data_IF_506621778608
#
_entry.id   IF_506621778608
#
_cell.length_a   1.000
_cell.length_b   1.000
_cell.length_c   1.000
_cell.angle_alpha   90.00
_cell.angle_beta   90.00
_cell.angle_gamma   90.00
#
_symmetry.space_group_name_H-M   'P 1'
#
loop_
_entity.id
_entity.type
_entity.pdbx_description
1 polymer ?
#
# COMPACT_ATOMS: atom_id res chain seq x y z
N UNK A 1 10.17 48.55 55.39
CA UNK A 1 10.11 49.74 53.97
C UNK A 1 9.74 49.65 52.76
N UNK A 2 8.40 49.31 52.28
CA UNK A 2 7.75 50.47 51.68
C UNK A 2 8.53 51.00 50.42
N UNK A 3 7.87 51.21 49.17
CA UNK A 3 6.66 51.27 48.70
C UNK A 3 7.00 51.31 47.03
N UNK A 4 5.70 50.32 46.18
CA UNK A 4 5.62 51.04 45.05
C UNK A 4 6.10 50.69 43.87
N UNK A 5 5.23 50.36 42.77
CA UNK A 5 4.49 51.19 42.10
C UNK A 5 3.62 50.04 41.19
N UNK A 6 2.31 50.33 41.05
CA UNK A 6 1.16 49.35 40.88
C UNK A 6 1.10 49.98 39.44
N UNK A 7 0.95 48.73 38.23
CA UNK A 7 0.75 48.86 36.76
C UNK A 7 -0.68 48.90 36.24
N UNK A 8 -1.47 49.80 36.01
CA UNK A 8 -2.81 49.62 36.09
C UNK A 8 -3.34 48.68 34.78
N UNK A 9 -4.18 47.78 34.97
CA UNK A 9 -4.93 47.32 34.35
C UNK A 9 -6.42 47.96 33.75
N UNK A 10 -6.24 48.56 32.81
CA UNK A 10 -7.85 49.56 32.62
C UNK A 10 -8.39 49.01 31.41
N UNK A 11 -9.83 48.63 31.98
CA UNK A 11 -11.05 48.63 30.64
C UNK A 11 -11.09 47.97 29.63
N UNK A 12 -11.71 46.80 30.32
CA UNK A 12 -13.20 46.27 29.75
C UNK A 12 -13.25 46.59 28.37
N UNK A 13 -13.22 45.96 27.49
CA UNK A 13 -13.75 45.84 25.97
C UNK A 13 -14.59 44.39 26.16
N UNK A 14 -15.53 43.80 26.63
CA UNK A 14 -16.59 42.98 26.12
C UNK A 14 -17.25 43.34 24.95
N UNK A 15 -16.36 42.68 23.92
CA UNK A 15 -16.80 42.65 22.42
C UNK A 15 -18.63 41.14 22.80
N UNK A 16 -19.53 41.50 23.54
CA UNK A 16 -20.43 40.65 22.85
C UNK A 16 -20.91 40.36 21.82
N UNK A 17 -21.33 39.47 21.21
CA UNK A 17 -21.62 38.97 20.25
C UNK A 17 -23.37 39.34 20.26
N UNK A 18 -23.97 40.38 19.42
CA UNK A 18 -25.61 40.29 19.49
C UNK A 18 -25.59 39.74 18.61
N UNK A 19 -25.95 38.09 18.86
CA UNK A 19 -26.96 36.79 18.19
C UNK A 19 -28.26 37.75 18.24
N UNK A 20 -28.40 37.70 17.18
CA UNK A 20 -29.80 37.59 16.38
C UNK A 20 -30.97 37.06 16.67
N UNK A 21 -31.82 36.97 17.88
CA UNK A 21 -32.30 35.59 18.32
C UNK A 21 -33.39 35.53 17.60
N UNK A 22 -32.90 34.43 16.73
CA UNK A 22 -33.67 33.78 15.72
C UNK A 22 -35.26 33.16 16.78
N UNK A 23 -36.63 34.08 16.26
CA UNK A 23 -37.71 33.65 17.36
C UNK A 23 -38.32 32.50 16.79
N UNK A 24 -37.82 31.17 16.72
CA UNK A 24 -37.91 29.86 16.52
C UNK A 24 -39.85 29.66 17.07
N UNK A 25 -40.79 30.29 16.03
CA UNK A 25 -42.42 29.98 16.41
C UNK A 25 -42.53 28.10 16.48
N UNK A 26 -42.18 27.82 18.02
CA UNK A 26 -42.21 26.77 18.24
C UNK A 26 -44.01 26.34 17.86
N UNK A 27 -43.89 25.42 16.46
CA UNK A 27 -44.87 24.86 16.25
C UNK A 27 -44.71 23.72 16.88
N UNK A 28 -45.91 23.32 17.81
CA UNK A 28 -45.47 21.94 18.48
C UNK A 28 -45.69 20.77 17.50
N UNK A 29 -44.45 19.69 17.25
CA UNK A 29 -44.51 18.80 16.53
C UNK A 29 -44.72 17.31 17.60
N UNK A 30 -45.82 16.63 16.87
CA UNK A 30 -46.34 15.65 17.16
C UNK A 30 -45.45 14.44 17.52
N UNK A 31 -45.29 13.45 18.48
CA UNK A 31 -44.70 12.24 18.78
C UNK A 31 -44.52 11.59 17.45
N UNK A 32 -45.45 11.08 16.93
CA UNK A 32 -46.13 10.39 15.38
C UNK A 32 -45.27 11.30 14.39
N UNK A 33 -45.03 12.54 14.15
CA UNK A 33 -44.07 13.31 13.03
C UNK A 33 -42.68 12.47 13.21
N UNK A 34 -42.67 12.62 14.21
CA UNK A 34 -40.74 12.65 14.54
C UNK A 34 -40.74 10.90 14.80
N UNK A 35 -41.46 10.18 14.94
CA UNK A 35 -41.61 8.89 14.82
C UNK A 35 -41.22 8.22 12.89
N UNK A 36 -41.89 8.77 12.62
CA UNK A 36 -41.76 8.44 10.60
C UNK A 36 -40.74 9.22 10.55
N UNK A 37 -40.04 10.14 10.68
CA UNK A 37 -38.93 10.79 10.82
C UNK A 37 -37.93 10.06 10.58
N UNK A 38 -37.65 9.52 11.70
CA UNK A 38 -36.48 8.63 12.38
C UNK A 38 -36.58 7.00 11.61
N UNK A 39 -38.01 6.79 11.64
CA UNK A 39 -38.30 5.23 10.59
C UNK A 39 -37.49 5.44 9.28
N UNK A 40 -38.21 6.72 8.45
CA UNK A 40 -37.56 6.33 7.56
C UNK A 40 -36.11 7.05 7.03
N UNK A 41 -35.27 7.62 7.87
CA UNK A 41 -33.97 8.13 8.30
C UNK A 41 -33.18 6.25 8.02
N UNK A 42 -34.28 5.90 8.78
CA UNK A 42 -33.38 4.39 9.41
C UNK A 42 -33.37 3.41 8.73
N UNK A 43 -34.25 3.49 7.55
CA UNK A 43 -34.07 2.50 6.60
C UNK A 43 -33.96 3.10 5.20
N UNK A 44 -33.36 4.19 5.05
CA UNK A 44 -32.51 4.60 4.36
C UNK A 44 -31.24 4.42 4.56
N UNK A 45 -30.92 5.17 5.97
CA UNK A 45 -29.60 4.37 6.34
C UNK A 45 -29.03 3.08 6.17
N UNK A 46 -30.20 2.13 6.31
CA UNK A 46 -30.10 0.70 6.26
C UNK A 46 -29.70 0.15 4.82
N UNK A 47 -29.87 0.77 4.31
CA UNK A 47 -29.42 0.60 2.84
C UNK A 47 -28.68 1.74 2.19
N UNK A 48 -28.48 2.69 2.65
CA UNK A 48 -27.20 3.41 1.54
C UNK A 48 -26.06 2.92 2.65
N UNK A 49 -25.74 2.71 3.70
CA UNK A 49 -24.67 2.25 4.18
C UNK A 49 -23.67 0.81 3.74
N UNK A 50 -24.67 -0.03 3.42
CA UNK A 50 -23.95 -1.28 2.99
C UNK A 50 -23.75 -1.01 1.40
N UNK A 51 -24.14 -0.08 0.69
CA UNK A 51 -24.06 0.17 -0.69
C UNK A 51 -22.58 1.43 -0.64
N UNK A 52 -22.33 1.99 -0.08
CA UNK A 52 -21.60 3.16 0.13
C UNK A 52 -20.36 2.28 0.74
N UNK A 53 -20.18 1.35 1.58
CA UNK A 53 -19.27 0.88 1.90
C UNK A 53 -18.46 -0.15 0.53
N UNK A 54 -19.26 -0.60 0.02
CA UNK A 54 -18.93 -1.44 -1.44
C UNK A 54 -18.11 -0.47 -2.18
N UNK A 55 -18.98 1.04 -2.44
CA UNK A 55 -18.56 1.87 -3.81
C UNK A 55 -17.08 2.46 -2.99
N UNK A 56 -16.75 2.23 -1.73
CA UNK A 56 -15.80 2.80 -1.34
C UNK A 56 -14.39 1.81 -1.76
N UNK A 57 -14.37 0.53 -1.26
CA UNK A 57 -13.92 -0.10 -1.58
C UNK A 57 -13.76 -0.71 -3.45
N UNK A 58 -14.78 -0.19 -4.15
CA UNK A 58 -14.44 -0.26 -5.17
C UNK A 58 -13.43 1.10 -6.42
N UNK A 59 -13.47 2.24 -5.81
CA UNK A 59 -12.86 3.53 -5.31
C UNK A 59 -11.35 2.98 -4.96
N UNK A 60 -11.19 2.16 -3.99
CA UNK A 60 -10.29 2.58 -3.57
C UNK A 60 -9.01 0.88 -4.46
N UNK A 61 -9.89 0.13 -5.02
CA UNK A 61 -9.81 -0.99 -6.16
C UNK A 61 -9.00 -0.27 -7.24
N UNK A 62 -9.54 0.86 -7.87
CA UNK A 62 -9.19 1.61 -9.13
C UNK A 62 -8.31 2.24 -8.70
N UNK A 63 -8.00 2.75 -7.45
CA UNK A 63 -6.64 3.79 -7.45
C UNK A 63 -5.76 2.70 -7.17
N UNK A 64 -6.03 1.75 -6.41
CA UNK A 64 -4.65 0.68 -6.23
C UNK A 64 -4.41 0.18 -7.97
N UNK A 65 -4.94 -0.26 -8.51
CA UNK A 65 -4.82 -0.18 -9.58
C UNK A 65 -3.97 0.83 -10.81
N UNK A 66 -4.25 2.09 -10.45
CA UNK A 66 -3.76 3.28 -10.85
C UNK A 66 -2.48 3.47 -10.19
N UNK A 67 -2.13 2.91 -9.19
CA UNK A 67 -0.85 3.46 -8.94
C UNK A 67 0.23 2.17 -9.17
N UNK A 68 -0.33 1.43 -9.59
CA UNK A 68 0.51 0.15 -9.67
C UNK A 68 0.87 0.46 -11.56
N UNK A 69 -0.40 1.18 -12.23
CA UNK A 69 -0.22 1.55 -13.46
C UNK A 69 1.45 2.65 -13.29
N UNK A 70 1.16 3.20 -12.40
CA UNK A 70 2.56 4.24 -12.23
C UNK A 70 3.60 3.57 -12.11
N UNK A 71 3.70 2.89 -11.11
CA UNK A 71 4.86 2.06 -10.52
C UNK A 71 5.36 1.23 -12.15
N UNK A 72 4.45 0.70 -13.00
CA UNK A 72 4.92 -0.30 -14.16
C UNK A 72 5.66 0.98 -15.07
N UNK A 73 4.80 1.79 -15.14
CA UNK A 73 5.42 3.08 -16.27
C UNK A 73 6.86 3.40 -15.84
N UNK A 74 7.06 3.73 -14.73
CA UNK A 74 8.61 4.35 -13.92
C UNK A 74 9.52 2.72 -14.05
N UNK A 75 9.24 1.58 -13.84
CA UNK A 75 9.71 0.17 -14.65
C UNK A 75 10.37 0.68 -15.55
N UNK A 76 8.94 0.47 -16.33
CA UNK A 76 9.62 0.60 -18.18
C UNK A 76 10.45 2.04 -18.55
N UNK A 77 10.20 2.91 -18.15
CA UNK A 77 11.01 4.05 -17.99
C UNK A 77 12.69 3.59 -17.20
N UNK A 78 12.67 3.24 -16.47
CA UNK A 78 14.22 2.41 -15.61
C UNK A 78 14.86 1.58 -16.59
N UNK A 79 14.49 0.81 -17.43
CA UNK A 79 14.67 -0.18 -18.61
C UNK A 79 15.19 0.39 -19.19
N UNK A 80 14.52 1.90 -20.15
CA UNK A 80 14.81 2.37 -21.00
C UNK A 80 16.59 3.09 -20.48
N UNK A 81 16.63 3.38 -19.45
CA UNK A 81 18.00 4.18 -18.75
C UNK A 81 19.08 3.39 -18.94
N UNK A 82 18.77 1.89 -18.51
CA UNK A 82 19.59 1.54 -18.25
C UNK A 82 20.06 -0.19 -18.82
N UNK A 83 19.99 0.02 -20.37
CA UNK A 83 20.51 -0.85 -20.84
C UNK A 83 19.32 -1.89 -21.30
N UNK A 84 18.32 -1.66 -21.18
CA UNK A 84 17.05 -2.62 -20.65
C UNK A 84 17.47 -3.72 -20.14
N UNK A 85 17.97 -3.38 -19.01
CA UNK A 85 18.06 -4.52 -17.64
C UNK A 85 17.24 -3.85 -16.58
N UNK A 86 16.26 -5.04 -16.06
CA UNK A 86 15.87 -5.27 -15.23
C UNK A 86 16.51 -4.66 -13.42
N UNK A 87 15.92 -3.80 -12.67
CA UNK A 87 16.74 -3.25 -11.57
C UNK A 87 16.52 -4.66 -10.30
N UNK A 88 17.71 -4.18 -9.40
CA UNK A 88 17.98 -5.65 -8.55
C UNK A 88 16.54 -5.40 -7.43
N UNK A 89 16.27 -6.13 -7.13
CA UNK A 89 14.93 -6.44 -6.02
C UNK A 89 15.41 -5.73 -4.98
N UNK A 90 16.95 -6.00 -4.47
CA UNK A 90 17.13 -5.60 -3.48
C UNK A 90 19.08 -5.19 -3.38
N UNK A 91 19.63 -4.57 -2.72
CA UNK A 91 20.92 -3.94 -3.34
C UNK A 91 21.33 -3.71 -1.98
N UNK A 92 22.97 -3.61 -1.60
CA UNK A 92 23.63 -2.91 -0.76
C UNK A 92 24.24 -1.25 -0.90
N UNK A 93 23.68 -0.37 -0.88
CA UNK A 93 24.02 0.34 -1.06
C UNK A 93 25.24 1.54 0.03
N UNK A 94 26.05 2.22 -0.44
CA UNK A 94 27.15 3.09 0.50
C UNK A 94 25.44 3.60 1.36
N UNK A 95 25.70 3.89 2.80
CA UNK A 95 25.04 4.60 3.80
C UNK A 95 25.41 6.04 3.38
N UNK A 96 24.49 6.72 2.99
CA UNK A 96 24.74 8.54 2.56
C UNK A 96 24.26 8.49 0.91
N UNK A 97 23.61 7.82 0.44
CA UNK A 97 23.05 8.19 -0.69
C UNK A 97 21.73 8.34 -1.06
N UNK A 98 20.91 8.28 0.50
CA UNK A 98 19.23 8.09 -0.23
C UNK A 98 19.01 8.90 1.78
N UNK A 99 17.67 9.31 1.94
CA UNK A 99 17.00 9.73 3.26
C UNK A 99 17.49 8.90 4.16
N UNK A 100 18.34 9.63 4.91
CA UNK A 100 18.59 8.69 6.39
C UNK A 100 18.16 7.06 7.16
N UNK A 101 18.53 6.71 6.95
CA UNK A 101 17.86 5.04 7.57
C UNK A 101 17.24 4.22 7.11
N UNK A 102 18.06 3.76 5.57
CA UNK A 102 17.80 2.75 5.39
C UNK A 102 18.74 0.81 5.68
N UNK A 103 19.58 1.26 6.57
CA UNK A 103 20.70 0.42 7.48
C UNK A 103 21.35 -0.21 5.72
N UNK A 104 21.85 0.75 5.28
CA UNK A 104 22.64 0.09 4.18
C UNK A 104 21.84 -1.34 2.98
N UNK A 105 20.29 -0.92 3.49
CA UNK A 105 19.68 -1.76 2.60
C UNK A 105 18.53 -1.43 1.83
N UNK A 106 18.55 -1.42 0.53
CA UNK A 106 17.67 -0.85 -0.73
C UNK A 106 17.02 -1.63 -1.45
N UNK A 107 15.40 -1.66 -1.94
CA UNK A 107 14.53 -2.16 -2.14
C UNK A 107 14.44 -1.26 -3.26
N UNK A 108 13.90 -2.18 -4.83
CA UNK A 108 12.98 -1.71 -5.94
C UNK A 108 12.78 -0.25 -5.78
N UNK A 109 12.12 -0.40 -4.50
CA UNK A 109 11.42 1.25 -4.89
C UNK A 109 12.38 2.50 -5.02
N UNK A 110 13.23 2.48 -4.16
CA UNK A 110 14.06 3.12 -4.30
C UNK A 110 14.38 3.84 -5.79
N UNK A 111 14.87 2.58 -6.82
CA UNK A 111 15.35 2.83 -7.79
C UNK A 111 14.23 3.39 -9.02
N UNK A 112 12.79 2.98 -8.72
CA UNK A 112 11.84 3.31 -9.62
C UNK A 112 11.28 5.06 -8.89
N UNK A 113 11.73 5.27 -7.44
CA UNK A 113 11.39 6.34 -7.08
C UNK A 113 11.49 7.47 -7.75
N UNK A 114 12.84 8.15 -8.71
CA UNK A 114 12.97 9.13 -9.19
C UNK A 114 12.15 9.51 -10.59
N UNK A 115 11.28 8.04 -11.05
CA UNK A 115 10.72 8.22 -11.87
C UNK A 115 9.01 8.93 -11.61
N UNK A 116 8.62 8.13 -10.32
CA UNK A 116 7.26 8.25 -9.79
C UNK A 116 7.14 9.88 -9.16
N UNK A 117 8.39 10.44 -8.35
CA UNK A 117 8.32 11.43 -7.32
C UNK A 117 7.27 11.51 -6.60
N UNK A 118 6.70 10.15 -6.28
CA UNK A 118 5.35 10.27 -5.68
C UNK A 118 5.69 8.58 -4.52
N UNK A 119 6.36 8.87 -3.38
CA UNK A 119 6.10 7.74 -2.39
C UNK A 119 4.66 7.19 -2.34
N UNK A 120 3.52 7.22 -2.45
CA UNK A 120 2.17 6.77 -1.81
C UNK A 120 1.22 5.94 -3.23
N UNK A 121 2.50 5.77 -4.61
CA UNK A 121 2.38 5.19 -5.69
C UNK A 121 2.83 3.68 -5.40
N UNK A 122 3.55 3.45 -4.22
CA UNK A 122 4.06 2.31 -4.23
C UNK A 122 2.97 1.58 -2.93
N UNK A 123 2.28 2.23 -2.23
CA UNK A 123 1.02 1.29 -1.45
C UNK A 123 -0.45 1.41 -1.96
N UNK A 124 -1.44 0.77 -1.75
CA UNK A 124 -2.51 0.61 -1.98
C UNK A 124 -3.69 1.03 -0.77
N UNK A 125 -4.12 1.96 -1.01
CA UNK A 125 -5.31 2.70 -0.24
C UNK A 125 -6.15 1.61 0.33
N UNK A 126 -5.92 0.47 0.34
CA UNK A 126 -6.83 -0.55 1.00
C UNK A 126 -5.95 -1.26 2.17
N UNK A 127 -4.64 -1.08 2.30
CA UNK A 127 -3.87 -1.69 3.10
C UNK A 127 -4.25 -0.18 4.47
N UNK A 128 -3.88 -0.84 5.74
CA UNK A 128 -3.74 -0.01 6.89
C UNK A 128 -2.76 1.04 6.74
N UNK A 129 -3.14 2.17 7.19
CA UNK A 129 -2.05 3.00 7.34
C UNK A 129 -0.97 2.62 8.37
N UNK A 130 -0.21 3.30 8.16
CA UNK A 130 1.31 2.86 9.15
C UNK A 130 2.19 4.23 9.49
N UNK A 131 2.06 4.58 10.60
CA UNK A 131 3.12 5.54 11.12
C UNK A 131 4.59 5.76 10.18
N UNK A 132 4.96 4.25 9.60
CA UNK A 132 6.55 4.30 9.16
C UNK A 132 6.34 4.46 7.74
N UNK A 133 5.46 4.75 7.35
CA UNK A 133 5.18 5.24 5.44
C UNK A 133 5.26 6.99 5.75
N UNK A 134 5.29 7.69 6.92
CA UNK A 134 5.36 8.95 6.78
C UNK A 134 6.86 9.64 6.96
N UNK A 135 7.88 10.17 5.86
CA UNK A 135 9.03 10.26 5.16
C UNK A 135 9.69 11.23 6.63
N UNK A 136 9.25 11.36 7.82
CA UNK A 136 10.22 11.98 9.22
C UNK A 136 9.66 10.72 10.09
N UNK A 137 9.32 9.57 9.56
CA UNK A 137 9.52 8.03 10.81
C UNK A 137 10.94 7.96 10.39
N UNK A 138 11.76 7.24 11.69
CA UNK A 138 13.05 6.56 11.44
C UNK A 138 13.04 5.47 10.87
N UNK A 139 12.32 4.70 10.68
CA UNK A 139 12.12 3.59 9.87
C UNK A 139 11.53 3.59 8.26
N UNK A 140 11.45 5.04 7.40
CA UNK A 140 10.81 5.45 6.64
C UNK A 140 11.66 4.80 5.33
N UNK A 141 13.33 4.94 5.31
CA UNK A 141 14.00 4.54 4.46
C UNK A 141 13.45 2.88 4.12
N UNK A 142 13.95 2.21 5.26
CA UNK A 142 13.87 0.71 5.60
C UNK A 142 12.26 0.34 5.43
N UNK A 143 11.17 0.87 5.50
CA UNK A 143 9.89 0.49 5.26
C UNK A 143 9.26 0.60 3.67
N UNK A 144 9.77 1.54 3.02
CA UNK A 144 9.29 1.83 1.60
C UNK A 144 10.33 0.91 0.92
N UNK A 145 11.39 0.20 0.85
CA UNK A 145 12.01 -0.43 0.01
C UNK A 145 12.01 -1.71 -0.01
N UNK A 146 11.26 -1.97 1.40
CA UNK A 146 10.98 -3.61 1.56
C UNK A 146 9.83 -3.93 1.84
N UNK A 147 8.45 -2.98 2.05
CA UNK A 147 7.52 -3.53 2.02
C UNK A 147 6.79 -2.41 1.30
N UNK A 148 7.09 -2.14 0.07
CA UNK A 148 6.02 -2.13 -0.85
C UNK A 148 4.59 -3.19 -1.53
N UNK A 149 3.65 -2.61 -1.74
CA UNK A 149 2.12 -3.51 -1.49
C UNK A 149 2.20 -3.88 -3.03
N UNK A 150 3.35 -4.01 -4.11
CA UNK A 150 3.36 -4.43 -4.97
C UNK A 150 5.04 -5.71 -4.54
N UNK A 151 5.12 -6.86 -5.29
CA UNK A 151 6.22 -7.51 -4.84
C UNK A 151 6.63 -7.89 -6.39
N UNK A 152 7.80 -7.59 -6.77
CA UNK A 152 8.94 -8.06 -7.86
C UNK A 152 9.08 -9.57 -8.02
N UNK A 153 8.67 -10.02 -9.17
CA UNK A 153 8.94 -11.65 -9.68
C UNK A 153 10.59 -11.36 -9.53
N UNK A 154 11.03 -11.39 -8.16
CA UNK A 154 12.48 -11.68 -8.13
C UNK A 154 13.49 -12.84 -8.65
N UNK A 155 13.08 -13.78 -8.49
CA UNK A 155 13.40 -14.83 -9.49
C UNK A 155 14.38 -14.56 -10.87
N UNK A 156 12.93 -14.44 -11.64
CA UNK A 156 12.97 -14.47 -12.71
C UNK A 156 13.73 -12.90 -13.26
N UNK A 157 13.11 -12.36 -12.36
CA UNK A 157 13.47 -10.44 -13.27
C UNK A 157 15.02 -10.29 -12.76
N UNK A 158 15.34 -10.59 -11.35
CA UNK A 158 16.60 -9.96 -10.59
C UNK A 158 16.93 -11.33 -9.57
N UNK A 159 17.11 -12.78 -10.28
CA UNK A 159 17.86 -13.36 -9.14
C UNK A 159 19.31 -13.16 -8.77
N UNK A 160 19.20 -13.86 -7.46
CA UNK A 160 20.48 -13.96 -6.39
C UNK A 160 21.56 -14.61 -7.30
N UNK A 161 22.95 -13.54 -7.36
CA UNK A 161 24.04 -14.16 -7.77
C UNK A 161 24.59 -15.75 -7.70
N UNK A 162 24.52 -16.26 -6.57
CA UNK A 162 24.74 -17.35 -5.75
C UNK A 162 23.67 -18.72 -6.77
N UNK A 163 23.69 -19.68 -7.09
CA UNK A 163 23.08 -20.70 -8.05
C UNK A 163 22.30 -21.36 -7.03
N UNK A 164 22.83 -21.49 -6.22
CA UNK A 164 22.62 -22.45 -4.87
C UNK A 164 22.01 -21.68 -3.67
N UNK A 165 22.00 -20.49 -3.76
CA UNK A 165 21.48 -19.71 -2.57
C UNK A 165 20.54 -18.88 -3.21
N UNK A 166 19.45 -18.63 -4.08
CA UNK A 166 18.78 -17.71 -4.91
C UNK A 166 18.51 -16.38 -3.72
N UNK A 167 18.83 -16.43 -2.46
CA UNK A 167 18.55 -15.27 -1.53
C UNK A 167 19.24 -15.02 -1.26
N UNK A 168 20.28 -15.12 -1.46
CA UNK A 168 22.12 -14.80 -1.27
C UNK A 168 22.56 -13.67 -1.84
N UNK A 169 22.04 -12.20 -1.25
CA UNK A 169 23.04 -11.07 -2.04
C UNK A 169 23.96 -11.12 -2.42
N UNK A 170 24.64 -10.51 -4.01
CA UNK A 170 23.53 -9.09 -4.13
C UNK A 170 22.77 -9.77 -5.27
N UNK A 171 21.69 -9.18 -5.45
CA UNK A 171 20.47 -9.19 -6.68
C UNK A 171 21.26 -9.05 -7.94
N UNK A 172 20.94 -9.33 -8.82
CA UNK A 172 21.08 -8.38 -10.15
C UNK A 172 20.03 -8.78 -11.39
N UNK A 173 19.70 -7.90 -11.90
CA UNK A 173 18.25 -7.52 -13.07
C UNK A 173 19.28 -8.32 -14.15
N UNK A 174 17.95 -9.29 -14.69
CA UNK A 174 18.31 -9.74 -16.11
C UNK A 174 17.87 -8.78 -17.24
N UNK A 175 18.61 -8.99 -18.55
CA UNK A 175 18.18 -8.14 -19.83
C UNK A 175 16.80 -8.87 -20.12
N UNK A 176 15.97 -7.41 -20.54
CA UNK A 176 14.95 -7.72 -21.47
C UNK A 176 14.53 -8.29 -22.70
N UNK A 177 15.88 -8.47 -23.24
CA UNK A 177 16.17 -9.08 -24.40
C UNK A 177 16.34 -10.77 -24.23
N UNK A 178 16.42 -11.47 -23.01
CA UNK A 178 16.46 -12.33 -22.27
C UNK A 178 15.00 -13.35 -22.03
N UNK A 179 14.43 -12.08 -21.79
CA UNK A 179 12.46 -12.48 -22.12
C UNK A 179 11.94 -13.06 -23.15
N UNK A 180 11.89 -14.26 -23.46
CA UNK A 180 10.77 -14.66 -24.53
C UNK A 180 9.52 -14.08 -25.05
N UNK A 181 8.68 -14.05 -24.26
CA UNK A 181 8.02 -13.84 -24.03
C UNK A 181 7.04 -12.51 -22.77
N UNK A 182 7.26 -10.95 -22.88
CA UNK A 182 7.42 -10.41 -22.20
C UNK A 182 5.56 -10.05 -21.36
N UNK A 183 4.51 -9.87 -22.73
CA UNK A 183 3.13 -10.11 -22.56
C UNK A 183 2.67 -11.24 -21.86
N UNK A 184 4.02 -12.00 -20.80
CA UNK A 184 2.83 -13.63 -20.41
C UNK A 184 3.41 -13.61 -18.92
N UNK A 185 4.95 -12.65 -18.64
CA UNK A 185 5.91 -13.25 -17.63
C UNK A 185 5.15 -11.62 -16.81
N UNK A 186 4.75 -12.39 -15.57
CA UNK A 186 5.21 -11.15 -14.51
C UNK A 186 6.15 -10.59 -13.95
N UNK A 187 5.85 -9.48 -14.06
CA UNK A 187 6.66 -8.44 -13.46
C UNK A 187 6.53 -7.81 -11.94
N UNK A 188 5.29 -7.13 -11.57
CA UNK A 188 5.12 -7.19 -10.69
C UNK A 188 3.39 -8.04 -9.98
N UNK A 189 3.03 -8.24 -8.56
CA UNK A 189 2.57 -9.24 -8.02
C UNK A 189 1.68 -8.36 -6.94
N UNK A 190 0.69 -7.81 -6.34
CA UNK A 190 0.26 -7.51 -5.44
C UNK A 190 0.78 -8.59 -4.06
N UNK A 191 1.45 -8.55 -3.40
CA UNK A 191 2.46 -9.04 -1.84
C UNK A 191 1.87 -8.73 -0.80
N UNK A 192 2.66 -9.74 0.24
CA UNK A 192 2.22 -9.44 1.73
C UNK A 192 3.10 -10.37 2.84
N UNK A 193 3.76 -9.36 3.27
CA UNK A 193 4.24 -9.76 4.86
C UNK A 193 3.18 -9.84 5.87
N UNK A 194 2.99 -11.04 6.03
CA UNK A 194 1.95 -11.51 7.37
C UNK A 194 2.86 -11.42 8.70
N UNK A 195 3.85 -11.47 8.38
CA UNK A 195 4.97 -11.86 9.81
C UNK A 195 4.75 -10.80 10.30
N UNK A 196 4.66 -10.73 11.82
CA UNK A 196 4.93 -9.66 12.94
C UNK A 196 6.44 -9.98 13.03
N UNK A 197 7.44 -9.08 12.38
CA UNK A 197 8.36 -9.22 13.02
C UNK A 197 8.58 -8.00 14.21
N UNK A 198 9.30 -8.88 14.99
CA UNK A 198 9.75 -8.39 16.86
C UNK A 198 11.04 -7.23 16.35
N UNK A 199 10.65 -6.24 16.77
CA UNK A 199 12.05 -5.14 16.89
C UNK A 199 11.57 -3.59 15.86
N UNK A 200 10.55 -3.52 15.19
CA UNK A 200 10.45 -2.30 14.62
C UNK A 200 9.26 -1.87 15.18
N UNK A 201 9.16 -0.91 16.10
CA UNK A 201 7.78 -0.07 16.49
C UNK A 201 6.80 0.67 15.16
N UNK A 202 6.35 0.54 14.66
CA UNK A 202 5.14 0.76 13.82
C UNK A 202 4.36 -0.04 14.15
N UNK A 203 2.94 1.41 14.36
CA UNK A 203 1.49 1.17 13.82
C UNK A 203 1.29 0.69 12.78
N UNK A 204 -0.24 -0.09 12.44
CA UNK A 204 -0.07 -0.42 11.54
C UNK A 204 0.14 -1.57 10.53
N UNK A 205 1.40 -2.32 10.92
CA UNK A 205 2.05 -2.68 10.35
C UNK A 205 2.05 -4.62 10.01
N UNK A 206 1.04 -4.70 10.39
CA UNK A 206 0.50 -6.38 10.46
C UNK A 206 0.32 -6.73 9.37
N UNK A 207 -0.17 -6.18 8.21
CA UNK A 207 -0.12 -6.90 7.28
C UNK A 207 0.08 -5.71 5.73
N UNK A 208 1.23 -5.34 5.59
CA UNK A 208 1.83 -4.69 4.84
C UNK A 208 2.45 -5.52 2.94
N UNK A 209 2.71 -4.81 2.26
CA UNK A 209 3.50 -5.37 1.14
C UNK A 209 4.37 -5.62 1.14
N UNK A 210 5.73 -6.97 0.62
CA UNK A 210 6.46 -7.01 0.61
C UNK A 210 7.11 -7.19 -1.07
N UNK A 211 8.29 -6.40 -0.87
CA UNK A 211 9.06 -5.94 -2.42
C UNK A 211 9.55 -7.44 -2.96
N UNK A 212 9.23 -8.38 -2.78
CA UNK A 212 9.30 -9.42 -3.59
C UNK A 212 7.68 -10.73 -3.40
N UNK A 213 7.92 -11.01 -4.70
CA UNK A 213 7.09 -12.30 -4.41
C UNK A 213 7.96 -13.63 -4.78
N UNK A 214 7.41 -15.01 -5.08
CA UNK A 214 8.09 -16.45 -5.32
C UNK A 214 7.06 -17.02 -6.23
N UNK A 215 7.98 -17.51 -7.20
CA UNK A 215 6.92 -18.50 -8.21
C UNK A 215 6.20 -19.61 -7.28
N UNK A 216 4.88 -20.85 -8.02
CA UNK A 216 4.61 -21.42 -7.64
C UNK A 216 5.08 -22.45 -6.61
N UNK A 217 6.33 -22.99 -7.41
CA UNK A 217 7.43 -24.09 -7.12
C UNK A 217 8.00 -23.41 -5.84
N UNK A 218 7.83 -22.60 -5.08
CA UNK A 218 8.58 -22.23 -3.99
C UNK A 218 7.55 -21.90 -2.77
N UNK A 219 5.99 -22.31 -3.12
CA UNK A 219 5.24 -21.88 -2.33
C UNK A 219 4.84 -22.83 -0.85
N UNK A 220 5.15 -22.67 -0.22
CA UNK A 220 5.47 -23.37 1.50
C UNK A 220 4.16 -23.62 2.44
N UNK A 221 3.62 -24.59 2.41
CA UNK A 221 2.61 -24.83 3.62
C UNK A 221 1.59 -24.89 3.15
N UNK A 222 0.54 -25.54 3.60
CA UNK A 222 -0.76 -25.63 2.94
C UNK A 222 -1.88 -24.10 3.70
N UNK A 223 -2.91 -23.54 3.16
CA UNK A 223 -3.95 -22.63 3.18
C UNK A 223 -4.56 -23.19 4.43
N UNK A 224 -4.92 -22.55 5.57
CA UNK A 224 -4.22 -20.79 5.62
C UNK A 224 -3.62 -20.81 6.98
N UNK A 225 -2.89 -19.76 7.21
CA UNK A 225 -2.38 -18.86 8.15
C UNK A 225 -0.65 -18.23 7.43
N UNK A 226 -0.18 -18.84 6.39
CA UNK A 226 1.00 -17.92 6.50
C UNK A 226 1.25 -16.88 4.84
N UNK A 227 1.88 -15.84 4.33
CA UNK A 227 2.07 -15.42 3.64
C UNK A 227 3.28 -16.46 2.73
N UNK A 228 4.10 -17.26 3.32
CA UNK A 228 5.14 -17.87 2.46
C UNK A 228 4.22 -18.92 1.75
N UNK A 229 2.74 -19.52 1.95
CA UNK A 229 2.16 -20.44 1.23
C UNK A 229 1.08 -19.99 -0.22
N UNK A 230 2.15 -18.86 -0.42
CA UNK A 230 1.48 -18.00 -1.61
C UNK A 230 2.88 -17.46 -2.08
N UNK A 231 3.82 -17.61 -1.93
CA UNK A 231 5.32 -17.25 -2.28
C UNK A 231 4.96 -15.56 -2.07
N UNK A 232 4.35 -15.22 -0.79
CA UNK A 232 4.11 -13.43 -0.78
C UNK A 232 3.26 -12.82 -1.85
N UNK A 233 2.63 -13.93 -2.38
CA UNK A 233 1.40 -13.46 -3.03
C UNK A 233 0.14 -13.25 -2.14
N UNK A 234 -0.67 -11.88 -2.36
CA UNK A 234 -1.91 -11.52 -1.58
C UNK A 234 -2.39 -10.72 -2.18
N UNK A 235 -3.78 -10.74 -2.74
CA UNK A 235 -4.86 -10.05 -3.11
C UNK A 235 -5.04 -9.35 -1.91
N UNK A 236 -5.49 -7.50 -2.15
CA UNK A 236 -6.28 -6.47 -1.52
C UNK A 236 -7.59 -6.88 -1.11
N UNK A 237 -8.04 -7.16 -2.18
CA UNK A 237 -9.13 -6.97 -2.79
C UNK A 237 -10.26 -8.37 -2.68
N UNK A 238 -10.13 -9.02 -1.92
CA UNK A 238 -10.91 -10.37 -1.71
C UNK A 238 -12.05 -10.24 -0.93
N UNK A 239 -12.77 -11.30 -1.28
CA UNK A 239 -13.17 -12.33 0.13
C UNK A 239 -12.88 -12.88 1.05
N UNK A 240 -12.87 -12.61 1.99
CA UNK A 240 -12.15 -13.63 3.51
C UNK A 240 -13.76 -14.66 4.06
N UNK A 241 -13.61 -15.85 4.12
CA UNK A 241 -14.32 -16.63 4.70
C UNK A 241 -13.64 -17.26 5.75
N UNK A 242 -13.44 -17.02 7.25
CA UNK A 242 -12.87 -18.01 8.36
C UNK A 242 -11.09 -17.84 7.77
N UNK A 243 -10.53 -16.29 7.61
CA UNK A 243 -9.41 -16.36 6.88
C UNK A 243 -8.70 -16.84 6.25
N UNK A 244 -9.85 -17.57 5.11
CA UNK A 244 -9.04 -18.23 3.88
C UNK A 244 -9.89 -17.02 2.54
N UNK A 245 -8.69 -16.93 1.75
CA UNK A 245 -9.28 -15.97 0.36
C UNK A 245 -9.84 -17.32 -0.44
N UNK A 246 -10.88 -17.45 -0.46
CA UNK A 246 -11.93 -18.57 -1.64
C UNK A 246 -11.81 -17.55 -2.79
N UNK A 247 -12.45 -16.53 -2.87
CA UNK A 247 -12.17 -15.44 -4.44
C UNK A 247 -11.34 -14.37 -4.36
N UNK A 248 -10.41 -13.78 -5.08
CA UNK A 248 -9.85 -12.75 -4.73
C UNK A 248 -9.04 -12.45 -6.37
N UNK A 249 -9.06 -11.01 -6.69
CA UNK A 249 -8.24 -10.76 -7.98
C UNK A 249 -7.10 -10.37 -7.09
N UNK A 250 -5.92 -10.23 -7.74
CA UNK A 250 -4.61 -9.63 -7.59
C UNK A 250 -4.27 -8.75 -9.16
N UNK A 251 -3.94 -7.39 -8.44
CA UNK A 251 -3.55 -6.74 -9.67
C UNK A 251 -2.23 -6.99 -9.96
N UNK A 252 -1.96 -7.24 -11.14
CA UNK A 252 -0.65 -7.71 -11.92
C UNK A 252 -0.09 -6.82 -12.94
N UNK A 253 1.18 -7.00 -13.06
CA UNK A 253 1.56 -5.99 -14.11
C UNK A 253 2.67 -7.35 -15.13
N UNK A 254 2.51 -7.16 -15.85
CA UNK A 254 3.44 -8.41 -17.19
C UNK A 254 4.91 -7.07 -17.85
N UNK A 255 5.79 -7.90 -17.67
CA UNK A 255 7.26 -7.42 -18.44
C UNK A 255 7.28 -6.03 -19.55
N UNK A 256 5.61 -6.02 -20.50
CA UNK A 256 5.36 -5.59 -21.33
C UNK A 256 4.71 -4.47 -20.56
N UNK A 257 4.79 -4.15 -19.34
CA UNK A 257 4.27 -3.17 -18.97
C UNK A 257 2.33 -3.44 -18.68
N UNK A 258 1.11 -4.05 -19.36
CA UNK A 258 0.18 -4.04 -19.48
C UNK A 258 -0.21 -4.65 -17.69
N UNK A 259 -1.14 -3.27 -17.06
CA UNK A 259 -1.44 -3.82 -15.75
C UNK A 259 -3.00 -4.38 -15.76
N UNK A 260 -3.62 -5.49 -15.26
CA UNK A 260 -4.67 -5.97 -14.94
C UNK A 260 -4.99 -6.91 -13.59
N UNK A 261 -6.55 -6.94 -13.39
CA UNK A 261 -6.74 -7.59 -12.21
C UNK A 261 -6.64 -9.38 -12.54
N UNK A 262 -6.12 -9.67 -11.89
CA UNK A 262 -6.07 -11.49 -12.04
C UNK A 262 -6.92 -12.24 -11.15
N UNK A 263 -6.99 -13.24 -11.34
CA UNK A 263 -7.52 -14.37 -10.40
C UNK A 263 -6.51 -15.13 -9.51
N UNK A 264 -6.37 -14.99 -8.48
CA UNK A 264 -5.64 -15.62 -7.14
C UNK A 264 -5.05 -17.31 -8.31
N UNK A 265 -6.04 -18.17 -8.60
CA UNK A 265 -5.50 -19.72 -8.69
C UNK A 265 -4.94 -19.42 -10.42
N UNK A 266 -5.37 -18.61 -11.16
CA UNK A 266 -4.37 -18.48 -12.54
C UNK A 266 -2.97 -18.01 -12.22
N UNK A 267 -2.66 -17.35 -10.82
CA UNK A 267 -1.16 -17.00 -11.02
C UNK A 267 -1.01 -18.33 -10.30
N UNK A 268 -1.28 -19.67 -10.02
CA UNK A 268 -0.80 -21.27 -9.54
C UNK A 268 0.14 -21.07 -11.08
N UNK A 269 0.18 -21.12 -12.34
CA UNK A 269 0.25 -21.33 -13.22
C UNK A 269 1.89 -20.73 -13.67
N UNK A 270 2.75 -21.86 -13.71
CA UNK A 270 4.28 -21.26 -13.08
C UNK A 270 4.72 -20.45 -14.94
N UNK A 271 3.78 -21.06 -16.14
CA UNK A 271 4.13 -20.17 -17.46
C UNK A 271 4.10 -18.75 -17.14
N UNK A 272 3.37 -18.27 -15.88
CA UNK A 272 3.53 -16.37 -15.94
C UNK A 272 4.70 -15.87 -15.01
N UNK A 273 5.57 -16.75 -14.94
CA UNK A 273 6.68 -16.33 -13.54
C UNK A 273 7.97 -17.20 -14.41
N UNK A 274 8.28 -17.93 -15.50
CA UNK A 274 9.26 -18.05 -16.17
C UNK A 274 9.60 -17.78 -17.49
#
# INVERSE_FOLDING_TARGET
MAAETCGKWGEAYRFAPSFARWKFMRKAFTLIELLVVIAIIAILGAILFPVFAQAREKARQSQCLANLRQVSLAALMYLQDYDERFFPAFFVGPDNLAPVRTYGYYGWPWLLYPYTKVYGVFWCPSEPESNCRKPDNPYFGYVFGRFPAWGMNQLTLSPGMDPYNPNEMPYLGVKLSSIERPAEILMFVESATLERRGGIQCTGYERIGNYRVEPPDRWLGAPPLQPLSYGHVWPRHHLSVDDRVRDGFASVVFVDGHVKAFRLDALRRIDYWR
#
